data_IF_123230446779
#
_entry.id   IF_123230446779
#
_cell.length_a   1.000
_cell.length_b   1.000
_cell.length_c   1.000
_cell.angle_alpha   90.00
_cell.angle_beta   90.00
_cell.angle_gamma   90.00
#
_symmetry.space_group_name_H-M   'P 1'
#
loop_
_entity.id
_entity.type
_entity.pdbx_description
1 polymer ?
#
# COMPACT_ATOMS: atom_id res chain seq x y z
N UNK A 1 13.50 -10.64 15.38
CA UNK A 1 12.12 -10.84 14.03
C UNK A 1 13.05 -10.74 12.16
N UNK A 2 12.13 -11.46 12.14
CA UNK A 2 12.93 -11.84 10.37
C UNK A 2 11.43 -11.36 9.48
N UNK A 3 12.31 -10.38 8.45
CA UNK A 3 10.97 -10.29 7.52
C UNK A 3 10.47 -11.59 7.03
N UNK A 4 10.99 -12.62 6.66
CA UNK A 4 10.29 -13.86 6.02
C UNK A 4 9.16 -14.75 6.55
N UNK A 5 8.88 -13.98 8.18
CA UNK A 5 7.68 -14.87 8.60
C UNK A 5 6.39 -13.73 7.93
N UNK A 6 6.86 -12.47 7.14
CA UNK A 6 5.57 -11.59 6.80
C UNK A 6 5.96 -11.65 4.97
N UNK A 7 6.08 -12.77 4.32
CA UNK A 7 6.42 -12.91 3.51
C UNK A 7 4.39 -12.62 3.24
N UNK A 8 4.49 -11.48 1.45
CA UNK A 8 3.21 -11.08 1.03
C UNK A 8 2.33 -10.34 1.82
N UNK A 9 2.05 -10.02 3.27
CA UNK A 9 1.97 -9.10 4.20
C UNK A 9 2.52 -7.22 3.94
N UNK A 10 1.44 -6.69 4.38
CA UNK A 10 2.17 -5.48 4.12
C UNK A 10 2.20 -4.60 5.76
N UNK A 11 3.65 -4.36 5.89
CA UNK A 11 4.25 -3.84 7.28
C UNK A 11 4.43 -2.27 7.38
N UNK A 12 4.87 -2.05 8.62
CA UNK A 12 5.55 -0.92 8.91
C UNK A 12 6.95 -1.28 8.94
N UNK A 13 7.98 -0.45 8.64
CA UNK A 13 9.23 -0.22 8.59
C UNK A 13 9.75 0.94 9.31
N UNK A 14 10.32 1.00 10.42
CA UNK A 14 11.28 2.25 10.96
C UNK A 14 12.69 2.06 10.80
N UNK A 15 13.21 2.55 9.59
CA UNK A 15 14.58 2.31 9.71
C UNK A 15 15.72 3.19 10.44
N UNK A 16 16.87 2.79 10.44
CA UNK A 16 17.87 3.31 11.54
C UNK A 16 18.25 4.71 11.34
N UNK A 17 18.24 5.23 9.96
CA UNK A 17 17.79 6.41 9.85
C UNK A 17 16.84 7.46 10.06
N UNK A 18 15.94 6.87 10.69
CA UNK A 18 14.34 7.42 11.23
C UNK A 18 13.44 7.63 10.20
N UNK A 19 13.58 7.08 9.09
CA UNK A 19 12.26 6.98 7.60
C UNK A 19 11.05 5.66 8.37
N UNK A 20 9.58 6.10 8.28
CA UNK A 20 8.91 5.29 8.32
C UNK A 20 8.38 4.87 6.83
N UNK A 21 8.56 3.59 6.67
CA UNK A 21 8.51 3.03 5.40
C UNK A 21 7.34 1.60 5.60
N UNK A 22 6.49 1.66 4.61
CA UNK A 22 4.93 0.83 4.21
C UNK A 22 5.65 -0.09 3.26
N UNK A 23 5.60 -1.23 3.87
CA UNK A 23 6.50 -2.16 2.63
C UNK A 23 5.36 -3.68 2.59
N UNK A 24 5.26 -4.21 1.47
CA UNK A 24 4.99 -5.43 1.06
C UNK A 24 5.86 -6.24 0.53
N UNK A 25 5.94 -7.17 1.93
CA UNK A 25 7.25 -8.12 1.92
C UNK A 25 7.20 -9.10 0.65
N UNK A 26 8.06 -9.15 -0.28
CA UNK A 26 8.17 -10.43 -1.24
C UNK A 26 8.98 -11.26 -1.19
N UNK A 27 9.35 -11.09 -0.21
CA UNK A 27 10.80 -12.24 -0.33
C UNK A 27 11.80 -12.26 0.51
N UNK A 28 12.99 -13.16 0.50
CA UNK A 28 14.50 -13.20 1.03
C UNK A 28 15.07 -12.45 -0.40
N UNK A 29 16.16 -12.26 -0.61
CA UNK A 29 17.42 -11.97 -1.28
C UNK A 29 18.15 -13.08 -1.74
N UNK A 30 18.02 -13.77 -2.58
CA UNK A 30 18.82 -15.02 -2.69
C UNK A 30 20.00 -14.80 -2.66
N UNK A 31 20.64 -13.41 -3.10
CA UNK A 31 22.21 -13.60 -3.42
C UNK A 31 22.75 -12.40 -2.10
N UNK A 32 22.33 -12.19 -1.52
CA UNK A 32 22.86 -11.80 -0.22
C UNK A 32 21.59 -12.21 1.20
N UNK A 33 22.43 -13.08 1.87
CA UNK A 33 21.64 -13.65 2.83
C UNK A 33 20.84 -13.04 3.84
N UNK A 34 21.20 -11.78 3.97
CA UNK A 34 20.79 -10.67 4.75
C UNK A 34 19.76 -9.33 4.62
N UNK A 35 19.35 -9.70 3.06
CA UNK A 35 18.59 -8.84 1.92
C UNK A 35 16.85 -9.23 1.99
N UNK A 36 16.08 -8.86 2.14
CA UNK A 36 14.72 -9.05 1.52
C UNK A 36 14.00 -8.04 0.74
N UNK A 37 13.84 -8.89 -0.28
CA UNK A 37 13.05 -8.30 -1.62
C UNK A 37 11.28 -7.67 -0.81
N UNK A 38 11.24 -6.24 -1.15
CA UNK A 38 9.81 -5.54 -0.71
C UNK A 38 9.73 -4.78 -2.03
N UNK A 39 8.13 -4.29 -1.81
CA UNK A 39 8.02 -2.96 -2.99
C UNK A 39 7.86 -2.18 -1.65
N UNK A 40 8.29 -0.91 -1.33
CA UNK A 40 7.93 0.27 -0.59
C UNK A 40 6.63 0.78 -1.52
N UNK A 41 5.46 0.82 -0.80
CA UNK A 41 4.28 1.58 -0.93
C UNK A 41 4.26 2.69 -0.53
N UNK A 42 4.61 3.16 0.67
CA UNK A 42 4.56 4.50 1.05
C UNK A 42 6.16 4.96 2.06
N UNK A 43 6.94 6.00 1.75
CA UNK A 43 7.91 6.81 2.90
C UNK A 43 7.37 7.50 3.48
N UNK A 44 7.36 8.05 4.42
CA UNK A 44 6.71 9.29 5.24
C UNK A 44 5.56 9.99 5.19
N UNK A 45 4.85 9.45 4.53
CA UNK A 45 3.52 9.50 4.24
C UNK A 45 3.36 10.12 2.46
N UNK A 46 4.72 9.58 1.75
CA UNK A 46 4.71 9.51 0.12
C UNK A 46 4.73 8.24 -0.29
N UNK A 47 3.70 8.56 -1.43
CA UNK A 47 3.33 6.93 -2.62
C UNK A 47 4.63 6.89 -2.92
N UNK A 48 5.20 5.54 -3.06
CA UNK A 48 6.67 5.34 -3.90
C UNK A 48 6.62 4.59 -4.85
N UNK A 49 5.98 3.29 -4.57
CA UNK A 49 5.51 2.14 -5.34
C UNK A 49 6.76 1.51 -6.60
N UNK A 50 7.50 1.26 -5.23
CA UNK A 50 9.66 1.10 -5.91
C UNK A 50 9.58 -0.34 -4.75
N UNK A 51 9.79 -1.29 -6.15
CA UNK A 51 10.69 -2.55 -5.98
C UNK A 51 12.15 -2.65 -5.28
N UNK A 52 12.37 -2.62 -3.91
CA UNK A 52 13.75 -2.60 -3.65
C UNK A 52 14.28 -3.88 -2.77
N UNK A 53 15.73 -4.14 -2.32
CA UNK A 53 16.29 -4.60 -1.12
C UNK A 53 16.13 -3.88 0.12
N UNK A 54 16.10 -4.17 1.30
CA UNK A 54 16.19 -3.76 2.51
C UNK A 54 17.04 -5.04 3.43
N UNK A 55 17.99 -4.53 4.05
CA UNK A 55 18.89 -5.42 4.47
C UNK A 55 18.21 -4.89 6.66
N UNK A 56 18.88 -6.21 6.66
CA UNK A 56 18.42 -6.42 8.56
C UNK A 56 19.17 -5.33 9.57
N UNK A 57 20.16 -4.57 8.56
CA UNK A 57 20.93 -3.48 9.78
C UNK A 57 20.29 -2.24 9.27
N UNK A 58 19.03 -1.76 8.64
CA UNK A 58 18.86 -1.26 8.18
C UNK A 58 17.49 -0.60 9.38
N UNK A 59 17.04 -1.95 9.66
CA UNK A 59 15.77 -1.94 10.27
C UNK A 59 16.18 -1.77 11.54
N UNK A 60 15.18 -0.98 12.09
CA UNK A 60 15.36 -0.32 13.33
C UNK A 60 14.09 -1.14 14.25
N UNK A 61 12.79 -0.67 13.77
CA UNK A 61 11.64 -1.71 14.39
C UNK A 61 10.98 -2.16 13.05
N UNK A 62 10.03 -3.32 13.32
CA UNK A 62 8.87 -3.85 12.49
C UNK A 62 7.84 -3.38 13.52
N UNK A 63 6.93 -2.85 12.81
CA UNK A 63 5.52 -2.73 13.23
C UNK A 63 4.55 -3.41 11.92
N UNK A 64 3.37 -4.77 13.23
CA UNK A 64 2.58 -5.82 11.95
C UNK A 64 1.32 -5.17 12.20
N UNK A 65 0.81 -4.36 10.75
CA UNK A 65 -0.90 -4.23 10.79
C UNK A 65 -1.89 -5.36 10.97
N UNK A 66 -3.07 -5.27 11.56
CA UNK A 66 -4.23 -6.00 11.62
C UNK A 66 -4.37 -6.05 9.78
N UNK A 67 -4.66 -7.85 9.91
CA UNK A 67 -5.63 -8.02 8.61
C UNK A 67 -6.34 -7.21 7.64
N UNK A 68 -7.58 -6.76 8.69
CA UNK A 68 -8.37 -5.74 8.07
C UNK A 68 -7.94 -4.58 7.87
N UNK A 69 -6.69 -4.26 8.18
CA UNK A 69 -6.24 -2.95 7.72
C UNK A 69 -5.36 -3.11 6.89
N UNK A 70 -4.39 -4.25 6.75
CA UNK A 70 -3.85 -4.51 5.08
C UNK A 70 -4.62 -4.73 4.28
N UNK A 71 -5.69 -5.53 4.54
CA UNK A 71 -7.17 -5.92 3.50
C UNK A 71 -7.87 -4.63 2.97
N UNK A 72 -7.94 -3.23 3.77
CA UNK A 72 -8.01 -2.14 3.19
C UNK A 72 -7.38 -1.40 2.50
N UNK A 73 -5.90 -1.13 3.04
CA UNK A 73 -4.84 -0.74 2.33
C UNK A 73 -4.95 -1.56 0.54
N UNK A 74 -4.74 -2.89 0.29
CA UNK A 74 -4.93 -3.57 -0.96
C UNK A 74 -6.07 -3.01 -1.78
N UNK A 75 -7.47 -2.73 -1.12
CA UNK A 75 -8.51 -2.36 -2.04
C UNK A 75 -8.34 -0.81 -2.14
N UNK A 76 -7.35 -0.23 -1.73
CA UNK A 76 -7.69 1.06 -1.72
C UNK A 76 -6.78 1.49 -2.69
N UNK A 77 -5.38 0.69 -3.01
CA UNK A 77 -4.02 0.52 -4.20
C UNK A 77 -4.96 0.46 -5.34
N UNK A 78 -5.40 -1.18 -5.47
CA UNK A 78 -5.98 -1.81 -7.07
C UNK A 78 -7.04 -0.69 -7.83
N UNK A 79 -7.34 0.09 -6.29
CA UNK A 79 -8.61 1.32 -6.96
C UNK A 79 -8.22 2.37 -8.16
N UNK A 80 -8.04 1.49 -9.32
CA UNK A 80 -8.07 2.67 -10.54
C UNK A 80 -9.50 2.98 -10.41
N UNK A 81 -9.65 4.38 -10.68
CA UNK A 81 -10.94 5.10 -10.48
C UNK A 81 -11.32 4.37 -12.21
N UNK A 82 -12.54 3.62 -12.14
CA UNK A 82 -13.67 3.06 -13.20
C UNK A 82 -13.77 3.86 -14.08
N UNK A 83 -13.01 4.15 -15.37
CA UNK A 83 -13.54 4.81 -16.52
C UNK A 83 -14.53 6.08 -16.02
N UNK A 84 -14.19 6.81 -16.14
CA UNK A 84 -15.01 8.27 -16.52
C UNK A 84 -15.74 7.95 -17.91
N UNK A 85 -16.96 7.48 -17.66
CA UNK A 85 -17.55 7.14 -19.16
C UNK A 85 -18.36 7.82 -19.53
N UNK A 86 -17.40 8.46 -20.29
CA UNK A 86 -17.57 9.51 -21.89
C UNK A 86 -18.22 9.02 -22.70
N UNK A 87 -19.50 9.00 -22.47
CA UNK A 87 -20.46 8.95 -23.76
C UNK A 87 -20.94 10.03 -24.33
N UNK A 88 -20.11 9.55 -25.22
CA UNK A 88 -20.14 10.96 -26.42
C UNK A 88 -21.74 11.39 -27.49
N UNK A 89 -22.50 10.39 -27.14
CA UNK A 89 -23.58 10.73 -27.76
C UNK A 89 -24.77 11.23 -26.80
N UNK A 90 -24.44 11.52 -24.99
CA UNK A 90 -25.97 11.75 -24.34
C UNK A 90 -25.47 13.37 -23.61
N UNK A 91 -25.79 14.11 -23.63
CA UNK A 91 -25.78 15.60 -23.05
C UNK A 91 -26.27 15.51 -21.44
N UNK A 92 -25.41 14.98 -20.65
CA UNK A 92 -25.58 15.18 -19.40
C UNK A 92 -24.68 13.90 -18.21
N UNK A 93 -24.17 14.85 -17.66
CA UNK A 93 -23.46 13.99 -16.07
C UNK A 93 -24.33 13.74 -15.12
N UNK A 94 -24.44 12.49 -14.93
CA UNK A 94 -25.21 11.79 -13.91
C UNK A 94 -24.54 11.42 -13.06
N UNK A 95 -24.27 12.40 -11.99
CA UNK A 95 -23.52 11.68 -10.49
C UNK A 95 -24.93 11.28 -9.67
N UNK A 96 -24.05 9.89 -9.36
CA UNK A 96 -25.18 8.95 -8.25
C UNK A 96 -24.80 9.19 -7.19
N UNK A 97 -25.36 9.72 -6.44
CA UNK A 97 -25.37 9.83 -5.05
C UNK A 97 -25.41 11.05 -4.20
N UNK A 98 -26.33 11.92 -3.60
CA UNK A 98 -27.02 12.18 -2.71
C UNK A 98 -28.33 12.35 -2.28
N UNK A 99 -28.88 11.39 -1.23
CA UNK A 99 -30.57 11.28 -1.20
C UNK A 99 -30.42 13.38 -0.92
N UNK A 100 -31.72 13.80 -0.95
CA UNK A 100 -33.01 14.63 0.44
C UNK A 100 -33.85 14.62 -0.03
N UNK A 101 -35.34 14.23 0.83
CA UNK A 101 -36.53 14.90 1.11
C UNK A 101 -37.40 15.59 0.60
N UNK A 102 -38.36 14.39 0.53
CA UNK A 102 -39.54 14.31 0.09
C UNK A 102 -40.85 15.70 1.06
N UNK A 103 -41.36 16.05 0.32
CA UNK A 103 -42.48 17.44 0.87
C UNK A 103 -42.73 18.25 0.01
N UNK A 104 -43.71 19.10 -0.84
CA UNK A 104 -45.03 18.44 -0.26
C UNK A 104 -45.60 19.27 -1.99
#
# INVERSE_FOLDING_TARGET
MHLVNYIDQIILIKTTIDDLLMVKVIGKDSIRYKGYKVKILEKNGQNMDLETIIYDEEIKKICILPNEVQQGIELTLNHLPIEIFKNTDLPSLVEFGKSQKVKQ
#
